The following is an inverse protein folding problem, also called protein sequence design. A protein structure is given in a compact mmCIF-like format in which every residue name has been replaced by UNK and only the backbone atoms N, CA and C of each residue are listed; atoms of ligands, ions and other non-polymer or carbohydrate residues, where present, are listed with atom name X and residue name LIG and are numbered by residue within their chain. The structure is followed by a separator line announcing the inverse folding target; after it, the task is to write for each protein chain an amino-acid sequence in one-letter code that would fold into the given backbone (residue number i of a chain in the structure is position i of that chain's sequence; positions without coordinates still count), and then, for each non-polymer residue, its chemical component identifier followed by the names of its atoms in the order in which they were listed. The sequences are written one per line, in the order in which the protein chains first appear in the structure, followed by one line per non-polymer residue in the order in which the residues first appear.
data_IF_115841000159
#
_entry.id   IF_115841000159
#
_cell.length_a   1.000
_cell.length_b   1.000
_cell.length_c   1.000
_cell.angle_alpha   90.00
_cell.angle_beta   90.00
_cell.angle_gamma   90.00
#
_symmetry.space_group_name_H-M   'P 1'
#
loop_
_entity.id
_entity.type
_entity.pdbx_description
1 polymer ?
#
# COMPACT_ATOMS: atom_id res chain seq x y z
N UNK A 1 2.08 19.95 -0.15
CA UNK A 1 2.15 18.59 -0.27
C UNK A 1 3.16 17.66 -0.41
N UNK A 2 3.55 16.30 -0.16
CA UNK A 2 4.55 15.56 -0.04
C UNK A 2 4.56 14.23 -1.00
N UNK A 3 5.82 14.07 -1.44
CA UNK A 3 5.69 12.70 -2.26
C UNK A 3 6.80 11.99 -1.49
N UNK A 4 7.33 10.64 -2.12
CA UNK A 4 8.38 9.79 -1.85
C UNK A 4 8.84 9.56 -3.19
N UNK A 5 10.24 9.22 -2.94
CA UNK A 5 11.00 8.52 -4.36
C UNK A 5 11.35 7.16 -4.08
N UNK A 6 10.64 6.06 -4.51
CA UNK A 6 10.77 5.15 -4.00
C UNK A 6 10.10 4.30 -5.64
N UNK A 7 10.99 3.14 -5.32
CA UNK A 7 10.79 2.02 -6.51
C UNK A 7 9.68 0.90 -5.93
N UNK A 8 8.87 0.25 -7.15
CA UNK A 8 8.33 -0.83 -6.84
C UNK A 8 8.69 -2.21 -7.66
N UNK A 9 8.96 -2.43 -6.56
CA UNK A 9 9.44 -4.23 -6.73
C UNK A 9 8.52 -5.42 -6.77
N UNK A 10 7.67 -5.70 -7.83
CA UNK A 10 7.26 -6.98 -7.83
C UNK A 10 7.37 -7.84 -8.03
N UNK A 11 7.95 -9.16 -6.85
CA UNK A 11 8.70 -9.63 -7.17
C UNK A 11 8.22 -10.94 -7.36
N UNK A 12 7.35 -11.43 -7.65
CA UNK A 12 6.13 -12.48 -8.53
C UNK A 12 5.03 -12.18 -8.79
N UNK A 13 4.09 -12.13 -10.20
CA UNK A 13 3.14 -12.34 -10.19
C UNK A 13 2.45 -13.63 -10.48
N UNK A 14 2.89 -14.50 -10.14
CA UNK A 14 2.36 -15.80 -9.52
C UNK A 14 1.49 -16.19 -8.12
N UNK A 15 0.34 -16.94 -8.41
CA UNK A 15 -0.35 -16.43 -7.13
C UNK A 15 -1.31 -17.49 -6.90
N UNK A 16 -1.43 -17.90 -5.36
CA UNK A 16 -2.23 -19.10 -5.30
C UNK A 16 -4.41 -18.45 -5.01
N UNK A 17 -3.89 -17.59 -5.29
CA UNK A 17 -5.64 -16.49 -4.93
C UNK A 17 -6.08 -16.08 -6.31
N UNK A 18 -7.08 -16.49 -6.46
CA UNK A 18 -8.24 -15.49 -7.61
C UNK A 18 -9.08 -14.93 -7.20
N UNK A 19 -8.25 -13.49 -6.87
CA UNK A 19 -9.51 -12.45 -7.05
C UNK A 19 -9.81 -12.15 -7.92
N UNK A 20 -11.39 -12.01 -8.21
CA UNK A 20 -11.66 -11.71 -9.11
C UNK A 20 -11.32 -10.01 -9.48
N UNK A 21 -10.89 -9.33 -9.29
CA UNK A 21 -10.24 -7.90 -9.56
C UNK A 21 -9.15 -7.81 -9.77
N UNK A 22 -8.40 -9.02 -9.63
CA UNK A 22 -7.08 -8.73 -9.89
C UNK A 22 -6.44 -9.35 -11.18
N UNK A 23 -5.92 -8.35 -11.77
CA UNK A 23 -5.57 -8.83 -13.68
C UNK A 23 -4.17 -8.65 -13.51
N UNK A 24 -3.16 -8.83 -12.28
CA UNK A 24 -1.80 -8.90 -11.65
C UNK A 24 -1.15 -10.27 -11.89
N UNK A 25 -2.14 -10.87 -11.08
CA UNK A 25 -2.07 -12.32 -10.66
C UNK A 25 -2.08 -13.46 -11.62
N UNK A 26 -1.13 -14.50 -11.97
CA UNK A 26 -1.50 -15.60 -12.77
C UNK A 26 -1.25 -16.48 -12.13
N UNK A 27 -1.72 -18.08 -13.01
CA UNK A 27 -1.60 -19.47 -12.92
C UNK A 27 -0.19 -19.30 -13.27
N UNK A 28 0.96 -20.62 -12.39
CA UNK A 28 1.81 -21.14 -12.74
C UNK A 28 1.39 -21.68 -14.50
N UNK A 29 2.52 -21.04 -14.91
CA UNK A 29 2.47 -21.10 -16.43
C UNK A 29 1.35 -20.30 -17.58
N UNK A 30 0.68 -19.71 -17.22
CA UNK A 30 -0.26 -18.56 -17.87
C UNK A 30 1.02 -17.86 -19.07
N UNK A 31 0.20 -17.89 -20.09
CA UNK A 31 0.84 -17.27 -21.16
C UNK A 31 -0.20 -16.25 -21.93
N UNK A 32 -0.41 -15.18 -20.84
CA UNK A 32 -1.90 -14.44 -21.49
C UNK A 32 -1.27 -13.33 -21.97
N UNK A 33 -1.77 -11.90 -22.03
CA UNK A 33 -1.64 -11.11 -23.01
C UNK A 33 -0.79 -9.81 -22.23
N UNK A 34 -0.87 -10.43 -20.92
CA UNK A 34 0.59 -9.07 -20.23
C UNK A 34 1.88 -9.82 -19.68
N UNK A 35 2.03 -10.52 -20.57
CA UNK A 35 3.26 -11.06 -20.27
C UNK A 35 3.25 -12.75 -19.26
N UNK A 36 4.36 -13.30 -19.62
CA UNK A 36 4.71 -14.55 -18.80
C UNK A 36 4.34 -14.46 -17.28
N UNK A 37 4.24 -15.68 -16.79
CA UNK A 37 4.40 -15.70 -14.97
C UNK A 37 5.70 -15.42 -15.17
N UNK A 38 6.18 -14.78 -13.49
CA UNK A 38 7.87 -14.73 -13.31
C UNK A 38 7.66 -14.80 -11.85
N UNK A 39 9.25 -14.80 -11.41
CA UNK A 39 9.63 -15.11 -9.94
C UNK A 39 10.89 -14.76 -10.25
N UNK A 40 11.05 -13.34 -9.56
CA UNK A 40 12.14 -12.93 -9.13
C UNK A 40 13.49 -13.55 -7.97
N UNK A 41 14.48 -13.50 -8.49
CA UNK A 41 15.78 -14.19 -7.70
C UNK A 41 15.71 -12.96 -7.04
N UNK A 42 16.56 -13.56 -5.99
CA UNK A 42 17.08 -12.69 -4.51
C UNK A 42 18.33 -11.52 -5.48
N UNK A 43 18.77 -11.86 -6.21
CA UNK A 43 20.08 -10.86 -6.89
C UNK A 43 19.04 -9.91 -8.05
N UNK A 44 18.74 -9.80 -8.35
CA UNK A 44 17.75 -9.52 -9.05
C UNK A 44 16.74 -8.31 -8.32
N UNK A 45 16.46 -8.75 -6.99
CA UNK A 45 15.70 -7.81 -6.27
C UNK A 45 16.63 -6.85 -5.85
N UNK A 46 17.95 -7.62 -5.09
CA UNK A 46 19.01 -6.75 -4.80
C UNK A 46 19.30 -5.87 -5.99
N UNK A 47 19.77 -5.96 -7.53
CA UNK A 47 19.94 -5.25 -8.28
C UNK A 47 19.02 -4.13 -8.17
N UNK A 48 17.64 -4.36 -8.44
CA UNK A 48 17.11 -2.79 -8.84
C UNK A 48 16.83 -2.17 -7.35
N UNK A 49 17.05 -2.65 -5.88
CA UNK A 49 17.20 -2.15 -5.32
C UNK A 49 18.41 -0.84 -5.33
N UNK A 50 19.64 -1.62 -5.83
CA UNK A 50 21.05 -0.46 -6.13
C UNK A 50 20.60 0.74 -7.06
N UNK A 51 19.70 0.00 -8.13
CA UNK A 51 19.24 1.15 -8.76
C UNK A 51 18.57 1.83 -8.63
N UNK A 52 17.37 1.97 -7.50
CA UNK A 52 16.39 2.65 -6.79
C UNK A 52 17.16 3.62 -5.95
N UNK A 53 18.62 2.98 -5.14
CA UNK A 53 19.22 3.93 -4.60
C UNK A 53 20.19 5.03 -5.59
N UNK A 54 20.46 4.64 -6.62
CA UNK A 54 21.10 5.30 -7.74
C UNK A 54 20.34 6.78 -8.29
N UNK A 55 18.95 6.36 -8.16
CA UNK A 55 17.98 6.85 -8.69
C UNK A 55 17.91 8.16 -7.63
N UNK A 56 17.92 7.91 -6.79
CA UNK A 56 17.82 8.67 -5.69
C UNK A 56 16.55 7.97 -4.66
N UNK A 57 15.87 6.79 -4.56
CA UNK A 57 14.89 6.46 -4.38
C UNK A 57 15.31 6.27 -2.58
N UNK A 58 14.83 6.56 -1.54
CA UNK A 58 15.01 6.25 -0.38
C UNK A 58 13.97 4.95 0.59
N UNK A 59 13.26 4.51 -0.69
CA UNK A 59 11.75 3.34 -0.19
C UNK A 59 11.84 2.76 -1.51
N UNK A 60 11.78 1.24 -1.33
CA UNK A 60 11.65 -0.17 -1.86
C UNK A 60 10.05 -0.19 -1.39
N UNK A 61 8.99 -0.45 -2.69
CA UNK A 61 7.87 -0.73 -1.95
C UNK A 61 7.69 -2.08 -2.87
N UNK A 62 7.81 -3.57 -1.98
CA UNK A 62 7.62 -4.56 -2.28
C UNK A 62 6.47 -5.28 -2.42
N UNK A 63 5.94 -5.83 -3.23
CA UNK A 63 4.06 -6.66 -3.30
C UNK A 63 4.36 -8.00 -4.36
N UNK A 64 4.14 -8.97 -4.15
CA UNK A 64 3.81 -9.79 -4.82
C UNK A 64 2.46 -10.74 -5.12
N UNK A 65 2.62 -11.90 -5.38
CA UNK A 65 1.57 -12.65 -5.72
C UNK A 65 1.70 -13.60 -4.48
N UNK A 66 0.86 -14.40 -3.91
CA UNK A 66 1.12 -15.51 -3.33
C UNK A 66 1.96 -16.59 -3.57
N UNK A 67 3.04 -16.79 -3.56
CA UNK A 67 3.65 -17.89 -4.78
C UNK A 67 3.52 -19.29 -4.24
N UNK A 68 3.28 -20.41 -4.55
CA UNK A 68 3.22 -21.99 -3.85
C UNK A 68 4.17 -22.18 -3.33
N UNK A 69 5.03 -22.15 -3.76
CA UNK A 69 6.86 -22.49 -2.98
C UNK A 69 7.56 -21.47 -1.88
N UNK A 70 6.56 -20.42 -1.87
CA UNK A 70 6.93 -19.58 -0.84
C UNK A 70 6.64 -19.47 0.12
N UNK A 71 7.57 -19.56 1.53
CA UNK A 71 7.24 -19.40 2.94
C UNK A 71 7.63 -18.60 3.63
N UNK A 72 8.04 -17.98 5.01
CA UNK A 72 8.08 -17.39 5.57
C UNK A 72 9.61 -16.76 5.66
N UNK A 73 10.10 -17.86 5.44
CA UNK A 73 11.96 -17.88 4.85
C UNK A 73 12.05 -16.85 3.70
N UNK A 74 11.07 -17.35 2.72
CA UNK A 74 11.14 -16.24 1.17
C UNK A 74 10.75 -15.06 1.62
N UNK A 75 10.27 -14.24 2.64
CA UNK A 75 9.78 -13.36 2.79
C UNK A 75 10.92 -12.33 3.46
N UNK A 76 11.47 -13.27 4.33
CA UNK A 76 12.75 -12.57 5.18
C UNK A 76 13.77 -12.65 4.69
N UNK A 77 13.98 -13.53 3.53
CA UNK A 77 15.35 -13.47 2.52
C UNK A 77 15.08 -11.99 1.14
N UNK A 78 13.78 -12.19 1.32
CA UNK A 78 13.70 -11.09 0.39
C UNK A 78 13.99 -9.37 0.95
N UNK A 79 13.99 -9.49 2.75
CA UNK A 79 14.42 -8.25 3.30
C UNK A 79 15.47 -8.44 3.09
N UNK A 80 16.34 -9.43 3.77
CA UNK A 80 17.69 -9.55 3.74
C UNK A 80 18.52 -8.90 2.73
N UNK A 81 18.04 -9.37 1.29
CA UNK A 81 19.11 -9.12 0.26
C UNK A 81 18.69 -7.54 0.13
N UNK A 82 17.30 -7.01 -0.01
CA UNK A 82 17.52 -5.45 0.20
C UNK A 82 18.09 -4.73 1.20
N UNK A 83 18.38 -5.32 2.25
CA UNK A 83 19.05 -4.39 3.36
C UNK A 83 20.71 -5.00 2.56
N UNK A 84 21.03 -5.96 2.81
CA UNK A 84 22.45 -6.34 2.36
C UNK A 84 22.75 -5.29 0.87
N UNK A 85 21.92 -5.25 0.32
CA UNK A 85 22.45 -4.27 -1.22
C UNK A 85 22.80 -2.99 -1.14
N UNK A 86 21.14 -2.11 0.05
CA UNK A 86 21.43 -1.17 0.41
C UNK A 86 20.88 -1.14 2.13
N UNK A 87 22.12 -0.70 2.66
CA UNK A 87 21.43 -0.76 4.47
C UNK A 87 20.48 0.38 4.75
N UNK A 88 20.76 1.09 4.38
CA UNK A 88 19.64 2.24 4.42
C UNK A 88 18.39 2.56 4.18
N UNK A 89 17.92 1.55 2.56
CA UNK A 89 16.65 1.53 2.36
C UNK A 89 15.67 1.15 3.37
N UNK A 90 14.71 2.07 3.16
CA UNK A 90 13.56 2.26 4.00
C UNK A 90 12.54 0.77 2.91
N UNK A 91 12.67 -0.41 3.56
CA UNK A 91 11.50 -1.80 3.14
C UNK A 91 10.34 -1.53 3.62
N UNK A 92 9.28 -0.84 2.77
CA UNK A 92 8.30 -0.62 2.67
C UNK A 92 7.39 -2.18 2.02
N UNK A 93 6.87 -3.62 2.35
CA UNK A 93 6.82 -4.73 2.56
C UNK A 93 6.05 -5.41 3.17
N UNK A 94 5.35 -5.89 3.04
CA UNK A 94 4.83 -7.45 2.67
C UNK A 94 3.20 -6.99 3.38
N UNK A 95 2.10 -6.81 2.28
CA UNK A 95 0.55 -7.27 2.23
C UNK A 95 0.37 -7.75 3.58
N UNK A 96 -0.71 -7.53 4.54
CA UNK A 96 -1.54 -8.40 5.73
C UNK A 96 -1.41 -9.67 4.92
N UNK A 97 -1.82 -10.00 4.01
CA UNK A 97 -1.85 -11.85 3.47
C UNK A 97 -1.09 -12.25 3.49
N UNK A 98 0.64 -11.31 2.61
CA UNK A 98 1.67 -12.12 2.63
C UNK A 98 2.18 -12.49 4.62
N UNK A 99 2.20 -11.57 4.97
CA UNK A 99 2.32 -11.95 6.22
C UNK A 99 1.88 -12.78 7.25
N UNK A 100 0.57 -13.16 7.02
CA UNK A 100 -0.07 -13.99 7.21
C UNK A 100 0.37 -15.50 6.45
N UNK A 101 0.33 -15.43 5.21
CA UNK A 101 0.70 -16.81 5.00
C UNK A 101 2.28 -17.21 5.09
N UNK A 102 3.18 -16.09 5.55
CA UNK A 102 4.61 -16.47 6.09
C UNK A 102 4.35 -16.82 7.24
N UNK A 103 3.10 -16.27 8.46
CA UNK A 103 3.53 -17.07 9.76
C UNK A 103 2.95 -18.48 9.96
N UNK A 104 1.84 -18.42 8.96
CA UNK A 104 1.23 -20.10 8.98
C UNK A 104 2.16 -20.98 8.32
N UNK A 105 2.81 -20.65 7.33
CA UNK A 105 4.36 -21.59 6.66
C UNK A 105 5.06 -21.97 7.49
N UNK A 106 5.46 -21.02 8.38
CA UNK A 106 6.38 -21.68 9.45
C UNK A 106 5.53 -21.63 11.09
N UNK A 107 4.48 -22.35 11.14
CA UNK A 107 4.01 -22.60 12.07
C UNK A 107 3.98 -21.54 13.32
N UNK A 108 4.62 -20.37 13.08
CA UNK A 108 4.91 -19.50 14.01
C UNK A 108 3.84 -18.25 14.29
N UNK A 109 3.24 -17.73 15.42
CA UNK A 109 2.37 -16.68 16.09
C UNK A 109 3.09 -15.78 15.55
N UNK A 110 2.21 -14.96 14.96
CA UNK A 110 1.77 -13.53 14.20
C UNK A 110 2.90 -12.63 15.07
N UNK A 111 2.74 -12.49 15.82
CA UNK A 111 3.77 -10.90 16.67
C UNK A 111 4.82 -11.45 16.48
N UNK A 112 5.24 -12.90 16.34
CA UNK A 112 6.82 -13.57 16.73
C UNK A 112 7.45 -13.37 15.12
N UNK A 113 6.63 -13.76 14.09
CA UNK A 113 7.10 -13.59 12.85
C UNK A 113 7.27 -12.24 12.11
N UNK A 114 6.74 -11.04 12.66
CA UNK A 114 6.39 -10.00 12.63
C UNK A 114 7.75 -9.37 13.48
N UNK A 115 8.11 -9.79 14.25
CA UNK A 115 9.41 -9.31 14.85
C UNK A 115 10.17 -9.68 14.32
N UNK A 116 10.52 -10.84 13.75
CA UNK A 116 11.59 -11.57 12.58
C UNK A 116 11.46 -10.71 11.42
N UNK A 117 10.44 -10.59 10.83
CA UNK A 117 10.54 -9.58 9.91
C UNK A 117 10.85 -7.86 9.84
N UNK A 118 10.45 -7.55 11.30
CA UNK A 118 11.41 -5.89 11.53
C UNK A 118 12.98 -6.80 11.40
N UNK A 119 13.17 -7.38 12.47
CA UNK A 119 14.65 -7.21 13.02
C UNK A 119 15.61 -8.08 11.44
N UNK A 120 14.76 -8.78 10.89
CA UNK A 120 15.82 -8.83 9.58
C UNK A 120 15.18 -7.39 8.49
N UNK A 121 14.90 -6.32 9.49
CA UNK A 121 14.87 -4.99 8.54
C UNK A 121 13.90 -4.22 7.26
N UNK A 122 12.24 -4.71 7.73
CA UNK A 122 10.80 -4.71 7.28
C UNK A 122 11.37 -3.33 8.10
N UNK A 123 10.95 -2.12 7.62
CA UNK A 123 10.62 -0.86 8.15
C UNK A 123 8.78 -0.77 8.54
N UNK A 124 8.06 -0.77 7.09
CA UNK A 124 6.55 -0.42 7.57
C UNK A 124 5.87 -1.75 6.60
N UNK A 125 4.73 -1.64 6.54
CA UNK A 125 3.90 -2.44 5.63
C UNK A 125 3.07 -1.72 4.88
N UNK A 126 2.88 -1.86 4.37
CA UNK A 126 1.60 -1.57 3.24
C UNK A 126 0.08 -1.99 3.72
N UNK A 127 -0.82 -1.29 3.68
CA UNK A 127 -2.46 -1.62 3.83
C UNK A 127 -2.69 -2.15 2.89
N UNK A 128 -2.04 -3.09 1.92
CA UNK A 128 -3.34 -3.52 0.58
C UNK A 128 -3.63 -4.67 1.62
N UNK A 129 -4.43 -5.51 0.30
CA UNK A 129 -5.21 -6.97 0.66
C UNK A 129 -6.47 -6.17 1.96
N UNK A 130 -6.62 -4.96 1.93
CA UNK A 130 -7.70 -4.67 2.66
C UNK A 130 -8.45 -4.45 1.35
N UNK A 131 -8.83 -4.13 0.27
CA UNK A 131 -9.84 -3.77 -0.45
C UNK A 131 -10.77 -3.37 0.29
N UNK A 132 -11.72 -3.46 0.36
CA UNK A 132 -12.81 -2.84 1.19
C UNK A 132 -13.45 -4.04 2.57
N UNK A 133 -12.98 -3.44 3.96
CA UNK A 133 -13.32 -4.71 5.06
C UNK A 133 -14.63 -4.34 5.40
N UNK A 134 -15.19 -4.86 4.37
CA UNK A 134 -16.91 -5.78 4.35
C UNK A 134 -16.81 -6.84 4.16
N UNK A 135 -17.41 -7.99 4.47
CA UNK A 135 -16.88 -9.48 4.33
C UNK A 135 -18.06 -9.93 3.39
N UNK A 136 -19.27 -9.07 3.05
CA UNK A 136 -20.27 -9.87 2.26
C UNK A 136 -19.58 -8.88 0.76
N UNK A 137 -18.82 -8.13 0.92
CA UNK A 137 -17.93 -7.78 -0.34
C UNK A 137 -17.10 -8.32 -0.83
N UNK A 138 -16.45 -8.98 0.20
CA UNK A 138 -14.94 -10.18 0.05
C UNK A 138 -15.71 -10.94 -0.39
N UNK A 139 -16.52 -12.00 0.22
CA UNK A 139 -17.06 -12.78 -1.06
C UNK A 139 -17.16 -13.18 -2.18
N UNK A 140 -17.51 -11.41 -2.90
CA UNK A 140 -18.05 -11.36 -4.36
C UNK A 140 -16.18 -10.80 -4.69
N UNK A 141 -15.53 -10.42 -4.31
CA UNK A 141 -14.13 -9.72 -4.94
C UNK A 141 -13.48 -10.93 -4.45
N UNK A 142 -12.89 -11.81 -3.50
CA UNK A 142 -11.91 -12.25 -3.18
C UNK A 142 -12.25 -13.04 -1.79
N UNK A 143 -13.06 -14.34 -1.67
CA UNK A 143 -13.51 -15.05 -1.47
C UNK A 143 -12.74 -15.79 -0.15
N UNK A 144 -11.11 -16.32 -0.90
CA UNK A 144 -10.48 -16.96 -0.42
C UNK A 144 -9.50 -15.85 0.40
N UNK A 145 -9.16 -15.02 0.22
CA UNK A 145 -8.28 -13.78 1.22
C UNK A 145 -9.16 -13.56 2.77
N UNK A 146 -8.13 -13.06 3.00
CA UNK A 146 -8.15 -12.60 5.12
C UNK A 146 -9.46 -11.71 4.72
N UNK A 147 -10.42 -12.40 6.03
CA UNK A 147 -11.44 -11.49 6.12
C UNK A 147 -10.80 -10.38 7.07
N UNK A 148 -12.22 -9.76 7.29
CA UNK A 148 -12.17 -8.66 7.86
C UNK A 148 -11.51 -8.16 9.29
N UNK A 149 -11.65 -9.09 10.01
CA UNK A 149 -10.97 -9.02 11.21
C UNK A 149 -9.51 -9.88 11.32
N UNK A 150 -9.41 -10.56 10.35
CA UNK A 150 -7.78 -11.26 10.45
C UNK A 150 -6.89 -10.03 9.66
N UNK A 151 -7.86 -9.09 8.59
CA UNK A 151 -6.56 -8.15 8.68
C UNK A 151 -6.47 -7.07 9.41
N UNK A 152 -7.42 -6.58 10.06
CA UNK A 152 -7.78 -5.85 11.55
C UNK A 152 -6.53 -6.34 12.43
N UNK A 153 -6.45 -7.90 12.36
CA UNK A 153 -5.49 -8.50 13.62
C UNK A 153 -4.08 -8.36 13.10
N UNK A 154 -4.00 -8.54 11.82
CA UNK A 154 -2.80 -8.52 11.32
C UNK A 154 -1.97 -7.10 11.31
N UNK A 155 -2.66 -5.84 10.55
CA UNK A 155 -2.06 -4.53 11.04
C UNK A 155 -2.23 -4.59 12.68
N UNK A 156 -2.92 -4.42 13.69
CA UNK A 156 -3.04 -4.56 14.77
C UNK A 156 -1.74 -5.08 15.47
N UNK A 157 -1.16 -5.98 15.11
CA UNK A 157 -0.20 -6.66 15.50
C UNK A 157 1.03 -6.37 15.27
N UNK A 158 1.01 -6.08 14.02
CA UNK A 158 2.52 -5.31 13.51
C UNK A 158 2.52 -3.65 14.12
N UNK A 159 0.92 -3.09 14.54
CA UNK A 159 1.44 -1.66 15.50
C UNK A 159 1.98 -1.95 16.84
N UNK A 160 1.28 -3.08 17.31
CA UNK A 160 1.98 -3.99 18.88
C UNK A 160 3.44 -4.20 19.10
N UNK A 161 3.85 -5.00 17.76
CA UNK A 161 5.61 -5.12 18.00
C UNK A 161 6.52 -3.68 16.81
N UNK A 162 5.85 -2.48 17.19
CA UNK A 162 6.45 -1.24 16.74
C UNK A 162 6.79 -0.93 14.80
N UNK A 163 5.99 -1.70 14.62
CA UNK A 163 5.78 -1.28 12.88
C UNK A 163 4.84 -0.44 12.46
N UNK A 164 5.09 0.67 11.46
CA UNK A 164 4.15 1.40 11.32
C UNK A 164 3.13 0.58 10.23
N UNK A 165 1.99 1.27 9.52
CA UNK A 165 1.60 0.50 8.33
C UNK A 165 0.73 1.73 7.43
N UNK A 166 0.70 1.53 6.30
CA UNK A 166 -0.51 2.57 5.58
C UNK A 166 -2.20 1.48 6.01
N UNK A 167 -2.70 2.19 4.92
CA UNK A 167 -4.05 1.71 4.82
C UNK A 167 -4.96 2.10 3.55
N UNK A 168 -5.12 1.37 2.80
CA UNK A 168 -5.54 1.59 1.84
C UNK A 168 -7.36 0.88 1.49
N UNK A 169 -8.02 1.70 0.60
CA UNK A 169 -9.33 1.19 0.18
C UNK A 169 -9.54 1.23 -1.75
N UNK A 170 -9.82 0.17 -1.89
CA UNK A 170 -10.35 -0.22 -3.24
C UNK A 170 -11.87 -0.02 -3.45
N UNK A 171 -12.00 1.05 -4.18
CA UNK A 171 -13.35 1.25 -4.44
C UNK A 171 -14.10 1.81 -6.06
N UNK A 172 -15.13 1.84 -6.33
CA UNK A 172 -15.74 1.87 -7.70
C UNK A 172 -16.12 0.14 -8.18
N UNK A 173 -16.41 -1.12 -7.46
CA UNK A 173 -16.22 -2.24 -8.38
C UNK A 173 -17.72 -2.70 -8.05
N UNK A 174 -18.06 -3.38 -6.86
CA UNK A 174 -19.50 -3.92 -6.61
C UNK A 174 -19.93 -3.16 -5.20
N UNK A 175 -19.45 -2.73 -4.81
CA UNK A 175 -20.16 -1.60 -2.94
C UNK A 175 -20.35 -0.91 -3.39
N UNK A 176 -21.52 -0.15 -2.09
CA UNK A 176 -22.04 1.00 -2.03
C UNK A 176 -21.74 1.66 -1.10
N UNK A 177 -21.71 3.12 -1.32
CA UNK A 177 -21.17 4.42 -0.20
C UNK A 177 -21.20 3.97 0.93
N UNK A 178 -22.48 3.04 1.35
CA UNK A 178 -22.27 2.86 2.90
C UNK A 178 -21.00 1.73 3.57
N UNK A 179 -20.85 0.76 2.66
CA UNK A 179 -19.31 -0.32 2.95
C UNK A 179 -18.15 0.78 2.62
N UNK A 180 -18.17 2.12 2.08
CA UNK A 180 -17.26 2.80 2.24
C UNK A 180 -16.86 3.58 3.44
N UNK A 181 -18.39 3.91 4.06
CA UNK A 181 -18.18 4.55 5.34
C UNK A 181 -17.95 3.79 6.41
N UNK A 182 -18.02 2.06 6.49
CA UNK A 182 -17.86 1.19 7.50
C UNK A 182 -16.48 1.20 7.54
N UNK A 183 -15.71 0.98 6.26
CA UNK A 183 -14.23 0.74 5.93
C UNK A 183 -13.29 2.17 6.77
N UNK A 184 -14.03 3.10 6.37
CA UNK A 184 -13.20 4.05 6.71
C UNK A 184 -12.96 4.36 8.54
N UNK A 185 -14.31 4.13 9.26
CA UNK A 185 -14.68 3.75 10.88
C UNK A 185 -14.15 3.14 11.04
N UNK A 186 -13.77 1.55 10.70
CA UNK A 186 -12.98 0.47 10.87
C UNK A 186 -11.38 0.96 11.16
N UNK A 187 -11.24 1.83 9.77
CA UNK A 187 -9.78 2.10 10.23
C UNK A 187 -9.52 3.58 11.02
N UNK A 188 -10.35 4.48 11.26
CA UNK A 188 -10.36 5.40 12.64
C UNK A 188 -10.35 4.72 13.86
N UNK A 189 -10.94 3.50 13.99
CA UNK A 189 -11.18 2.95 15.33
C UNK A 189 -9.98 2.13 15.50
N UNK A 190 -9.72 1.24 14.37
CA UNK A 190 -7.68 1.04 14.60
C UNK A 190 -6.97 1.86 14.84
N UNK A 191 -6.79 2.95 14.08
CA UNK A 191 -5.97 4.19 14.94
C UNK A 191 -6.04 4.64 15.97
N UNK A 192 -7.47 4.92 16.52
CA UNK A 192 -7.84 5.45 18.09
C UNK A 192 -7.44 4.37 18.63
N UNK A 193 -7.12 2.91 18.91
CA UNK A 193 -6.45 1.75 19.41
C UNK A 193 -4.91 1.91 19.62
N UNK A 194 -4.58 1.82 18.40
CA UNK A 194 -2.82 1.59 18.20
C UNK A 194 -1.80 2.93 17.60
N UNK A 195 -2.92 3.66 17.17
CA UNK A 195 -1.77 5.13 16.57
C UNK A 195 -0.58 4.86 15.51
N UNK A 196 -1.00 3.57 14.81
CA UNK A 196 -0.11 3.12 14.02
C UNK A 196 0.10 3.21 12.36
N UNK A 197 -1.19 3.55 11.37
CA UNK A 197 -1.20 4.10 10.57
C UNK A 197 -0.42 5.31 10.00
N UNK A 198 0.31 5.51 9.32
CA UNK A 198 0.66 6.70 8.54
C UNK A 198 0.25 7.49 7.70
N UNK A 199 -0.72 6.98 6.98
CA UNK A 199 -1.49 7.41 6.21
C UNK A 199 -2.50 6.49 5.32
N UNK A 200 -3.66 7.43 4.77
CA UNK A 200 -4.68 6.45 4.02
C UNK A 200 -4.24 6.41 2.59
N UNK A 201 -5.16 5.61 1.86
CA UNK A 201 -5.00 5.54 0.39
C UNK A 201 -6.06 4.65 -1.05
N UNK A 202 -6.94 5.89 -1.04
CA UNK A 202 -7.90 5.45 -1.60
C UNK A 202 -7.31 5.04 -2.85
N UNK A 203 -7.55 4.24 -3.81
CA UNK A 203 -7.53 3.33 -4.61
C UNK A 203 -8.74 2.51 -5.71
N UNK A 204 -8.65 3.99 -7.07
CA UNK A 204 -10.19 3.37 -7.67
C UNK A 204 -10.06 2.55 -8.55
N UNK A 205 -10.83 1.24 -8.59
CA UNK A 205 -10.48 0.26 -9.15
C UNK A 205 -10.58 0.28 -10.95
N UNK A 206 -9.60 -0.37 -11.48
CA UNK A 206 -9.06 -0.60 -12.84
C UNK A 206 -9.85 -1.52 -13.34
N UNK A 207 -10.72 -1.86 -13.69
CA UNK A 207 -11.57 -2.72 -14.51
C UNK A 207 -11.43 -3.27 -16.02
N UNK A 208 -10.47 -3.05 -16.41
CA UNK A 208 -10.50 -3.33 -18.31
C UNK A 208 -10.40 -5.00 -18.12
N UNK A 209 -9.00 -4.76 -17.52
CA UNK A 209 -8.74 -6.64 -17.63
C UNK A 209 -9.12 -7.60 -16.17
N UNK A 210 -9.80 -6.65 -15.39
CA UNK A 210 -10.17 -7.65 -14.03
C UNK A 210 -11.69 -8.44 -14.41
N UNK A 211 -11.23 -9.49 -13.98
CA UNK A 211 -12.33 -11.00 -13.93
C UNK A 211 -13.51 -11.38 -14.39
N UNK A 212 -14.03 -10.51 -12.73
CA UNK A 212 -15.06 -10.17 -12.86
C UNK A 212 -15.90 -9.22 -13.47
N UNK A 213 -14.91 -7.96 -13.97
CA UNK A 213 -15.52 -6.82 -15.13
C UNK A 213 -15.66 -7.58 -16.49
N UNK A 214 -15.02 -8.56 -16.54
CA UNK A 214 -14.91 -8.90 -18.19
C UNK A 214 -16.24 -10.22 -17.90
N UNK A 215 -17.48 -10.87 -16.73
CA UNK A 215 -17.75 -11.44 -16.72
C UNK A 215 -19.27 -10.57 -16.39
N UNK A 216 -19.13 -8.76 -16.76
CA UNK A 216 -20.21 -8.18 -16.48
C UNK A 216 -20.34 -8.25 -14.51
N UNK A 217 -19.65 -8.44 -13.93
CA UNK A 217 -20.12 -8.41 -12.35
C UNK A 217 -19.42 -7.56 -11.89
N UNK A 218 -19.05 -6.19 -12.33
CA UNK A 218 -18.73 -5.14 -11.43
C UNK A 218 -18.93 -3.99 -12.30
N UNK A 219 -19.17 -2.85 -11.51
CA UNK A 219 -18.96 -1.71 -12.44
C UNK A 219 -17.47 -0.86 -12.67
N UNK A 220 -17.28 -0.34 -14.47
CA UNK A 220 -16.31 0.23 -14.49
C UNK A 220 -15.37 1.28 -14.10
N UNK A 221 -15.51 1.07 -12.61
CA UNK A 221 -14.64 1.95 -11.47
C UNK A 221 -15.65 3.07 -11.38
N UNK A 222 -14.96 4.02 -10.13
CA UNK A 222 -15.48 5.17 -9.47
C UNK A 222 -15.54 5.70 -10.56
N UNK A 223 -16.77 6.64 -10.63
CA UNK A 223 -17.00 8.14 -11.38
C UNK A 223 -15.70 9.00 -10.48
N UNK A 224 -15.49 10.32 -11.22
CA UNK A 224 -14.36 11.17 -11.28
C UNK A 224 -14.91 11.89 -9.75
N UNK A 225 -16.50 12.03 -9.36
CA UNK A 225 -16.91 12.82 -7.93
C UNK A 225 -16.88 11.71 -6.90
N UNK A 226 -16.97 10.42 -7.21
CA UNK A 226 -16.99 9.34 -6.07
C UNK A 226 -15.24 9.31 -5.61
N UNK A 227 -14.52 9.81 -6.49
CA UNK A 227 -13.07 9.64 -6.41
C UNK A 227 -13.29 10.69 -5.49
N UNK A 228 -13.56 12.05 -5.92
CA UNK A 228 -12.96 13.34 -5.09
C UNK A 228 -13.64 13.07 -3.30
N UNK A 229 -15.04 12.63 -3.72
CA UNK A 229 -15.39 12.04 -2.55
C UNK A 229 -14.49 11.17 -1.53
N UNK A 230 -13.92 10.31 -2.46
CA UNK A 230 -13.44 9.57 -1.15
C UNK A 230 -11.35 10.10 -0.95
N UNK A 231 -11.63 11.67 -1.37
CA UNK A 231 -10.23 11.83 -0.59
C UNK A 231 -11.27 12.77 0.56
N UNK A 232 -11.99 13.75 0.00
CA UNK A 232 -12.63 14.42 0.70
C UNK A 232 -13.26 13.96 2.28
N UNK A 233 -13.90 13.35 2.40
CA UNK A 233 -15.28 12.94 3.46
C UNK A 233 -14.27 12.03 4.36
N UNK A 234 -12.70 11.04 3.79
CA UNK A 234 -12.08 10.37 4.85
C UNK A 234 -10.98 12.00 5.27
N UNK A 235 -11.04 12.90 4.68
CA UNK A 235 -10.20 14.05 5.30
C UNK A 235 -11.22 14.14 6.21
N UNK A 236 -12.17 14.56 6.50
CA UNK A 236 -12.99 15.09 7.45
C UNK A 236 -13.38 13.89 8.70
N UNK A 237 -12.96 12.58 8.57
CA UNK A 237 -13.23 11.38 9.55
C UNK A 237 -12.27 11.18 9.81
N UNK A 238 -11.14 10.87 9.11
CA UNK A 238 -10.02 10.01 9.53
C UNK A 238 -8.89 11.49 10.68
N UNK A 239 -9.22 12.65 10.12
CA UNK A 239 -8.22 14.00 11.01
C UNK A 239 -8.73 13.70 12.37
N UNK A 240 -8.23 13.96 13.25
CA UNK A 240 -6.97 14.55 13.20
C UNK A 240 -5.96 13.46 13.83
N UNK A 241 -6.61 12.01 13.45
CA UNK A 241 -6.05 10.78 13.91
C UNK A 241 -5.27 10.43 12.47
N UNK A 242 -5.47 10.00 11.76
CA UNK A 242 -4.53 9.99 9.99
C UNK A 242 -5.00 11.08 9.49
N UNK A 243 -3.69 11.67 9.41
CA UNK A 243 -3.40 13.01 9.38
C UNK A 243 -2.75 13.35 7.32
N UNK A 244 -2.64 11.90 6.68
CA UNK A 244 -2.03 11.93 5.38
C UNK A 244 -2.80 11.04 4.83
N UNK A 245 -3.14 12.08 3.65
CA UNK A 245 -4.29 10.76 2.48
C UNK A 245 -3.35 11.25 1.47
N UNK A 246 -3.01 10.30 0.66
CA UNK A 246 -2.46 10.01 -0.71
C UNK A 246 -3.57 10.10 -1.60
N UNK A 247 -3.24 10.93 -2.88
CA UNK A 247 -3.71 10.41 -4.21
C UNK A 247 -3.08 9.57 -5.04
N UNK A 248 -3.28 9.36 -5.49
CA UNK A 248 -2.90 8.13 -6.56
C UNK A 248 -3.12 8.58 -7.66
N UNK A 249 -1.89 9.33 -8.61
CA UNK A 249 -1.77 9.73 -10.09
C UNK A 249 -1.78 8.70 -10.75
N UNK A 250 -1.05 7.25 -10.36
CA UNK A 250 -1.64 6.39 -11.40
C UNK A 250 -2.85 5.71 -11.86
N UNK A 251 -3.91 5.89 -10.96
CA UNK A 251 -5.25 5.94 -10.97
C UNK A 251 -6.01 7.08 -11.43
N UNK A 252 -5.57 8.24 -10.89
CA UNK A 252 -6.28 9.05 -11.22
C UNK A 252 -5.61 10.32 -12.80
N UNK A 253 -4.69 10.30 -12.34
CA UNK A 253 -4.11 10.77 -13.46
C UNK A 253 -3.19 12.15 -12.95
N UNK A 254 -2.67 13.01 -13.72
CA UNK A 254 -1.99 13.98 -13.01
C UNK A 254 -3.37 15.45 -12.42
N UNK A 255 -4.14 15.32 -13.28
CA UNK A 255 -5.16 16.40 -13.25
C UNK A 255 -5.97 16.03 -12.48
N UNK A 256 -6.58 14.63 -12.20
CA UNK A 256 -7.63 14.16 -11.35
C UNK A 256 -6.38 13.68 -9.99
N UNK A 257 -5.48 13.74 -9.82
CA UNK A 257 -3.87 13.99 -8.71
C UNK A 257 -4.48 15.49 -8.11
N UNK A 258 -4.28 16.67 -9.32
CA UNK A 258 -4.49 17.61 -8.38
C UNK A 258 -5.59 18.12 -8.06
N UNK A 259 -6.97 17.94 -8.73
CA UNK A 259 -8.18 18.11 -7.96
C UNK A 259 -8.29 17.91 -6.34
N UNK A 260 -7.73 16.39 -6.08
CA UNK A 260 -7.76 15.26 -4.82
C UNK A 260 -6.93 16.70 -4.00
N UNK A 261 -5.95 16.63 -4.62
CA UNK A 261 -4.99 17.44 -3.37
C UNK A 261 -5.72 18.88 -2.78
N UNK A 262 -6.74 19.81 -4.01
CA UNK A 262 -7.47 20.33 -3.30
C UNK A 262 -8.67 19.76 -2.66
N UNK A 263 -9.04 18.71 -2.63
CA UNK A 263 -10.42 18.30 -2.28
C UNK A 263 -9.90 17.13 -0.98
N UNK A 264 -8.44 17.40 -0.21
CA UNK A 264 -8.55 17.03 0.88
C UNK A 264 -7.16 15.61 0.94
N UNK A 265 -7.11 15.84 -0.03
CA UNK A 265 -5.47 15.05 -0.01
C UNK A 265 -4.11 16.03 0.39
N UNK A 266 -3.11 15.51 0.88
CA UNK A 266 -2.02 16.20 1.19
C UNK A 266 -0.65 15.77 0.40
N UNK A 267 -0.73 14.25 -0.14
CA UNK A 267 0.51 13.86 -0.27
C UNK A 267 0.40 13.06 -2.06
N UNK A 268 1.12 13.22 -2.49
CA UNK A 268 0.92 12.50 -4.02
C UNK A 268 1.65 11.04 -4.42
N UNK A 269 1.97 10.49 -3.31
CA UNK A 269 2.78 9.15 -3.35
C UNK A 269 3.87 9.18 -3.47
N UNK A 270 4.63 8.24 -4.50
CA UNK A 270 5.59 7.96 -4.72
C UNK A 270 5.38 7.88 -6.16
N UNK A 271 6.93 8.09 -6.73
CA UNK A 271 7.44 7.83 -8.08
C UNK A 271 7.09 6.87 -8.52
N UNK A 272 7.05 5.49 -7.59
CA UNK A 272 6.48 4.34 -8.42
C UNK A 272 7.51 3.57 -9.55
N UNK A 273 8.86 4.12 -9.61
CA UNK A 273 9.67 3.35 -11.01
C UNK A 273 9.27 2.20 -11.03
N UNK A 274 8.50 1.79 -11.80
CA UNK A 274 8.54 0.33 -12.84
C UNK A 274 7.07 -0.44 -12.52
N UNK A 275 5.81 0.85 -11.32
CA UNK A 275 4.78 0.03 -11.30
C UNK A 275 3.87 -0.72 -12.21
N UNK A 276 3.67 -2.12 -12.23
CA UNK A 276 3.17 -2.85 -12.75
C UNK A 276 1.95 -3.85 -12.58
N UNK A 277 0.81 -3.29 -11.55
CA UNK A 277 0.01 -3.63 -10.69
C UNK A 277 -1.47 -2.73 -11.76
N UNK A 278 -0.95 -2.06 -11.44
CA UNK A 278 -2.27 -1.03 -12.23
C UNK A 278 -2.34 -0.95 -14.23
N UNK A 279 -0.93 -1.21 -14.64
CA UNK A 279 -0.84 -1.44 -15.77
C UNK A 279 -1.02 -3.02 -16.11
N UNK A 280 -1.03 -3.60 -15.33
CA UNK A 280 -1.59 -5.13 -15.77
C UNK A 280 -3.41 -4.83 -15.75
N UNK A 281 -4.07 -4.35 -14.89
CA UNK A 281 -5.24 -4.10 -14.94
C UNK A 281 -5.56 -3.09 -16.16
N UNK A 282 -4.91 -2.72 -17.02
CA UNK A 282 -5.48 -1.67 -17.70
C UNK A 282 -4.90 -0.16 -17.75
N UNK A 283 -4.53 0.12 -17.03
CA UNK A 283 -4.09 1.65 -16.55
C UNK A 283 -3.10 2.31 -17.64
N UNK A 284 -3.46 3.81 -17.86
CA UNK A 284 -3.23 4.33 -18.79
C UNK A 284 -2.33 5.56 -18.07
N UNK A 285 -2.25 6.04 -17.15
CA UNK A 285 -1.29 7.04 -16.50
C UNK A 285 0.23 6.69 -16.43
N UNK A 286 0.68 5.74 -17.30
CA UNK A 286 2.16 5.61 -16.82
C UNK A 286 2.51 4.67 -15.78
N UNK A 287 4.01 4.30 -15.42
CA UNK A 287 4.23 3.50 -14.55
C UNK A 287 5.53 4.38 -13.84
N UNK A 288 5.69 5.46 -14.05
CA UNK A 288 6.67 6.45 -13.22
C UNK A 288 6.15 8.14 -13.46
N UNK A 289 6.07 8.89 -12.32
CA UNK A 289 6.56 10.17 -12.11
C UNK A 289 7.46 10.50 -11.63
N UNK A 290 8.57 11.63 -12.21
CA UNK A 290 9.79 11.66 -11.80
C UNK A 290 9.26 12.92 -10.29
N UNK A 291 10.50 13.09 -9.53
CA UNK A 291 10.08 13.70 -8.79
C UNK A 291 9.86 15.22 -9.32
N UNK A 292 10.47 16.09 -10.69
CA UNK A 292 10.13 17.14 -10.62
C UNK A 292 8.80 17.26 -11.75
N UNK A 293 8.39 15.83 -12.29
CA UNK A 293 6.90 16.15 -12.32
C UNK A 293 5.84 16.28 -11.43
N UNK A 294 6.01 15.86 -9.90
CA UNK A 294 5.46 15.25 -9.13
C UNK A 294 5.63 16.98 -8.44
N UNK A 295 6.86 17.88 -8.02
CA UNK A 295 6.50 19.11 -7.61
C UNK A 295 6.15 20.18 -8.89
N UNK A 296 5.78 19.67 -9.92
CA UNK A 296 5.33 20.57 -11.26
C UNK A 296 3.73 20.49 -11.24
N UNK A 297 3.22 19.15 -10.75
CA UNK A 297 1.52 19.23 -11.30
C UNK A 297 1.06 19.99 -9.22
N UNK A 298 1.57 19.73 -8.46
CA UNK A 298 1.52 20.76 -7.28
C UNK A 298 1.47 22.14 -7.33
N UNK A 299 2.75 22.88 -7.68
CA UNK A 299 2.78 23.82 -7.97
C UNK A 299 1.80 24.51 -8.52
N UNK A 300 1.31 24.10 -10.24
CA UNK A 300 0.11 24.40 -10.94
C UNK A 300 -1.27 24.53 -9.75
N UNK A 301 -1.16 24.31 -9.15
CA UNK A 301 -2.13 24.43 -8.27
C UNK A 301 -1.94 25.31 -6.73
N UNK A 302 -0.87 26.00 -6.93
CA UNK A 302 -0.46 26.89 -5.69
C UNK A 302 0.13 26.27 -4.32
N UNK A 303 0.40 24.85 -4.50
CA UNK A 303 0.09 23.82 -3.36
C UNK A 303 1.75 22.81 -3.44
N UNK A 304 2.72 23.98 -3.45
CA UNK A 304 4.07 23.42 -3.72
C UNK A 304 3.99 21.84 -2.38
N UNK A 305 5.02 20.97 -3.04
CA UNK A 305 5.14 19.68 -3.01
C UNK A 305 6.59 19.50 -2.06
N UNK A 306 7.32 18.97 -1.68
CA UNK A 306 8.30 18.44 -1.14
C UNK A 306 8.73 16.96 -1.18
N UNK A 307 9.83 16.45 -1.36
CA UNK A 307 9.85 15.09 -0.62
C UNK A 307 10.12 14.50 0.69
N UNK A 308 9.58 13.65 0.56
CA UNK A 308 9.61 13.28 2.53
C UNK A 308 9.86 11.77 2.67
N UNK A 309 10.59 11.15 3.78
CA UNK A 309 10.42 9.57 3.97
C UNK A 309 9.17 9.22 4.01
N UNK A 310 9.17 7.70 3.85
CA UNK A 310 7.75 7.05 4.16
C UNK A 310 7.22 7.43 5.48
N UNK A 311 7.82 7.74 6.68
CA UNK A 311 7.40 7.74 7.68
C UNK A 311 6.93 9.43 7.79
N UNK A 312 6.98 10.34 6.87
CA UNK A 312 6.39 11.93 7.08
C UNK A 312 7.44 12.88 7.26
N UNK A 313 8.89 12.15 7.47
CA UNK A 313 9.82 13.15 8.15
C UNK A 313 10.71 13.37 6.99
N UNK A 314 11.85 14.03 7.26
CA UNK A 314 12.99 14.72 6.28
C UNK A 314 13.88 13.59 5.43
N UNK A 315 13.61 13.35 4.15
CA UNK A 315 14.77 12.18 3.76
C UNK A 315 16.14 12.38 4.24
N UNK A 316 16.50 10.97 4.94
CA UNK A 316 18.09 11.03 5.63
C UNK A 316 17.95 11.40 7.03
N UNK A 317 17.03 11.30 7.52
CA UNK A 317 17.01 11.60 9.01
C UNK A 317 16.20 10.32 9.57
N UNK A 318 16.76 10.03 10.72
CA UNK A 318 16.55 8.85 11.33
C UNK A 318 15.18 8.89 12.17
N UNK A 319 14.80 7.53 12.07
CA UNK A 319 12.93 7.49 12.50
C UNK A 319 12.91 7.82 14.38
N UNK A 320 14.16 7.69 14.54
CA UNK A 320 14.22 8.30 16.33
C UNK A 320 13.47 9.40 17.22
N UNK A 321 13.96 10.37 16.05
CA UNK A 321 13.07 11.44 16.25
C UNK A 321 11.62 11.80 16.24
N UNK A 322 10.79 10.98 15.62
CA UNK A 322 9.22 10.80 15.25
C UNK A 322 8.78 9.89 16.19
N UNK A 323 9.34 8.63 16.73
CA UNK A 323 9.04 7.67 17.32
C UNK A 323 8.52 8.29 18.82
N UNK A 324 9.65 9.10 19.51
CA UNK A 324 9.76 9.89 20.70
C UNK A 324 8.30 11.27 20.41
N UNK A 325 8.31 11.44 19.70
CA UNK A 325 6.99 13.22 19.67
C UNK A 325 5.53 12.21 19.34
N UNK A 326 5.39 11.28 18.94
CA UNK A 326 4.44 10.38 18.99
C UNK A 326 3.97 9.53 20.03
N UNK A 327 4.96 8.82 20.90
CA UNK A 327 4.60 8.47 22.87
C UNK A 327 4.16 10.54 23.09
N UNK A 328 4.86 10.99 23.17
CA UNK A 328 5.02 12.44 23.95
C UNK A 328 2.76 12.90 23.89
N UNK A 329 2.63 12.73 22.43
CA UNK A 329 1.33 13.29 22.56
C UNK A 329 0.08 11.98 22.90
N UNK A 330 0.59 10.69 22.95
CA UNK A 330 -0.63 10.51 23.32
C UNK A 330 -0.72 10.05 24.87
N UNK A 331 0.98 10.42 25.57
CA UNK A 331 0.81 10.80 27.02
C UNK A 331 -0.01 12.68 27.75
N UNK A 332 -0.19 12.90 26.94
CA UNK A 332 -0.76 14.68 26.43
C UNK A 332 -2.32 14.19 26.76
N UNK A 333 -2.19 13.53 26.05
CA UNK A 333 -3.83 13.06 25.64
C UNK A 333 -4.68 12.52 26.65
N UNK A 334 -3.83 11.70 27.71
CA UNK A 334 -4.03 10.63 28.84
C UNK A 334 -4.01 11.36 29.88
N UNK A 335 -3.29 12.37 30.31
CA UNK A 335 -3.63 13.60 31.47
C UNK A 335 -4.33 14.44 31.37
N UNK A 336 -5.31 15.09 30.51
CA UNK A 336 -6.28 15.52 30.57
C UNK A 336 -7.72 14.69 30.32
N UNK A 337 -7.88 13.78 31.36
CA UNK A 337 -9.47 12.77 31.67
C UNK A 337 -9.31 12.62 32.96
#
# INVERSE_FOLDING_TARGET
GTYVVNRNINYTNICLYHCGFCAFSKGQGSRDLRGPAYNLDLDEVARRTIEAAAAGATEVCLQGGIHPSFTGETYLNIVRAVKEAVPRMHVHAFSPLEVQHGAGTLGLPLAVYLERLRDAGLSTLPGTAAEILDDEIRDIICPDKLRTDEWLNVIGTAHEVGLRTTSTIMFGHVELPVQWARHVRMLRALQERTGGISEFVPLGYVHMEAPLWRKGRTRSGPSFREAVLMHAVPRLVLHPLIRNIQTSWVKMGTEGAAVCLDAGANDLGGTLMNESITRAAGGVHGQEQNALQLQSLARRIGRPARQRSTLYGIPGEAPAAWAMRAASAAESVGAAG
#
